data_IF_682039492887
#
_entry.id   IF_682039492887
#
_cell.length_a   1.000
_cell.length_b   1.000
_cell.length_c   1.000
_cell.angle_alpha   90.00
_cell.angle_beta   90.00
_cell.angle_gamma   90.00
#
_symmetry.space_group_name_H-M   'P 1'
#
loop_
_entity.id
_entity.type
_entity.pdbx_description
1 polymer ?
#
# COMPACT_ATOMS: atom_id res chain seq x y z
N UNK A 1 17.46 -3.77 34.52
CA UNK A 1 17.06 -3.04 33.51
C UNK A 1 15.98 -1.76 34.21
N UNK A 2 15.39 -2.13 35.97
CA UNK A 2 14.33 -1.39 36.59
C UNK A 2 15.32 0.07 36.21
N UNK A 3 16.72 -0.13 36.46
CA UNK A 3 17.48 1.40 36.32
C UNK A 3 17.16 2.39 35.03
N UNK A 4 17.40 1.44 34.15
CA UNK A 4 17.72 1.90 32.66
C UNK A 4 15.67 2.68 31.96
N UNK A 5 14.92 1.26 32.46
CA UNK A 5 13.63 1.97 32.77
C UNK A 5 13.02 3.81 33.01
N UNK A 6 13.65 3.32 34.58
CA UNK A 6 12.99 4.48 35.05
C UNK A 6 14.20 5.73 34.87
N UNK A 7 15.31 5.69 34.77
CA UNK A 7 15.90 6.71 34.47
C UNK A 7 16.46 7.24 33.06
N UNK A 8 16.05 6.13 31.67
CA UNK A 8 16.72 6.44 30.95
C UNK A 8 15.21 6.35 29.63
N UNK A 9 14.70 5.50 30.03
CA UNK A 9 13.23 5.47 28.67
C UNK A 9 12.46 6.29 29.52
N UNK A 10 11.44 6.73 30.93
CA UNK A 10 10.86 7.17 30.91
C UNK A 10 10.66 8.75 30.43
N UNK A 11 11.99 9.33 30.56
CA UNK A 11 12.11 10.61 30.81
C UNK A 11 12.02 11.13 29.04
N UNK A 12 13.02 10.10 28.24
CA UNK A 12 13.21 10.06 26.84
C UNK A 12 12.86 9.41 25.75
N UNK A 13 11.79 8.55 25.87
CA UNK A 13 11.09 7.82 24.71
C UNK A 13 10.34 8.42 23.84
N UNK A 14 9.52 9.51 24.32
CA UNK A 14 8.86 10.45 23.53
C UNK A 14 9.52 11.15 22.76
N UNK A 15 11.13 11.68 23.10
CA UNK A 15 11.95 12.71 22.11
C UNK A 15 12.47 11.12 21.10
N UNK A 16 13.19 10.23 21.41
CA UNK A 16 13.98 9.34 20.99
C UNK A 16 13.10 8.39 19.75
N UNK A 17 11.57 8.42 20.08
CA UNK A 17 10.66 7.84 18.97
C UNK A 17 10.44 9.06 18.32
N UNK A 18 9.94 10.73 18.35
CA UNK A 18 9.94 11.30 17.13
C UNK A 18 10.95 11.41 16.13
N UNK A 19 12.10 11.54 17.09
CA UNK A 19 13.20 11.63 16.39
C UNK A 19 13.44 10.16 14.86
N UNK A 20 13.04 9.02 15.59
CA UNK A 20 12.87 8.19 14.71
C UNK A 20 12.15 8.35 13.95
N UNK A 21 10.55 8.72 14.02
CA UNK A 21 10.00 9.00 13.08
C UNK A 21 10.16 9.48 12.07
N UNK A 22 11.01 10.78 12.46
CA UNK A 22 11.37 11.94 11.38
C UNK A 22 12.45 11.43 10.37
N UNK A 23 13.30 10.42 10.93
CA UNK A 23 14.41 9.94 10.25
C UNK A 23 13.57 9.00 9.18
N UNK A 24 12.67 8.05 9.69
CA UNK A 24 12.05 7.55 8.87
C UNK A 24 10.99 8.40 7.46
N UNK A 25 10.36 9.29 7.87
CA UNK A 25 10.08 10.26 7.14
C UNK A 25 10.63 10.84 6.01
N UNK A 26 11.94 11.11 6.79
CA UNK A 26 13.19 11.58 5.31
C UNK A 26 13.60 10.54 4.68
N UNK A 27 13.48 9.38 4.81
CA UNK A 27 13.95 8.08 4.32
C UNK A 27 12.63 7.86 3.16
N UNK A 28 11.77 7.91 3.59
CA UNK A 28 10.41 7.95 2.59
C UNK A 28 10.72 9.02 1.66
N UNK A 29 11.25 10.25 2.03
CA UNK A 29 11.67 11.48 1.18
C UNK A 29 12.63 10.88 0.18
N UNK A 30 13.81 9.81 0.33
CA UNK A 30 15.16 9.29 -0.54
C UNK A 30 15.58 10.12 -0.38
N UNK A 31 15.72 10.41 1.38
CA UNK A 31 17.04 10.95 2.03
C UNK A 31 18.07 10.47 2.68
N UNK A 32 19.41 9.52 2.72
CA UNK A 32 20.25 8.83 3.01
C UNK A 32 19.67 8.62 4.83
N UNK A 33 19.45 7.88 5.64
CA UNK A 33 19.48 7.76 6.80
C UNK A 33 20.29 6.89 7.31
N UNK A 34 20.91 6.87 8.77
CA UNK A 34 21.29 5.83 9.52
C UNK A 34 20.53 4.84 10.23
N UNK A 35 19.93 3.80 9.69
CA UNK A 35 19.63 3.21 9.90
C UNK A 35 19.68 2.58 11.01
N UNK A 36 20.75 2.22 11.51
CA UNK A 36 21.23 1.53 13.09
C UNK A 36 20.93 2.54 14.09
N UNK A 37 20.39 3.56 13.82
CA UNK A 37 20.03 4.64 15.06
C UNK A 37 18.73 3.89 15.40
N UNK A 38 17.94 4.08 14.36
CA UNK A 38 16.07 3.33 14.53
C UNK A 38 16.49 1.84 15.02
N UNK A 39 17.40 1.15 14.54
CA UNK A 39 17.36 -0.25 14.79
C UNK A 39 17.81 -0.69 16.40
N UNK A 40 18.11 0.63 17.30
CA UNK A 40 19.15 0.13 18.50
C UNK A 40 17.74 0.73 19.25
N UNK A 41 17.08 1.55 18.90
CA UNK A 41 15.77 2.37 19.35
C UNK A 41 14.81 0.97 19.73
N UNK A 42 14.59 0.81 18.19
CA UNK A 42 13.45 -0.82 18.40
C UNK A 42 14.50 -1.83 19.08
N UNK A 43 15.41 -1.73 19.05
CA UNK A 43 15.87 -3.53 20.03
C UNK A 43 15.54 -3.58 21.53
N UNK A 44 16.10 -1.90 21.58
CA UNK A 44 15.77 -1.56 23.26
C UNK A 44 14.34 -1.70 23.67
N UNK A 45 12.92 -0.93 22.95
CA UNK A 45 11.74 -1.07 23.41
C UNK A 45 11.26 -2.49 22.99
N UNK A 46 12.26 -3.30 22.46
CA UNK A 46 11.22 -4.74 22.65
C UNK A 46 12.60 -5.51 23.66
N UNK A 47 13.47 -5.57 23.76
CA UNK A 47 13.67 -5.83 24.91
C UNK A 47 13.03 -5.42 26.32
N UNK A 48 12.80 -4.48 26.43
CA UNK A 48 12.05 -3.48 28.06
C UNK A 48 10.49 -4.94 27.66
N UNK A 49 10.10 -5.19 27.14
CA UNK A 49 9.04 -5.73 26.57
C UNK A 49 9.11 -7.36 27.92
N UNK A 50 10.46 -7.65 27.96
CA UNK A 50 11.04 -8.78 29.22
C UNK A 50 10.87 -8.51 30.17
N UNK A 51 10.57 -7.95 30.45
CA UNK A 51 10.51 -7.75 32.17
C UNK A 51 10.31 -8.99 33.18
N UNK A 52 11.02 -9.26 33.77
CA UNK A 52 10.63 -10.45 34.50
C UNK A 52 9.41 -9.79 35.56
N UNK A 53 8.36 -10.53 36.09
CA UNK A 53 7.59 -10.40 36.63
C UNK A 53 8.29 -10.89 37.85
N UNK A 54 8.28 -10.06 38.94
CA UNK A 54 8.53 -11.05 40.41
C UNK A 54 8.01 -11.16 41.38
N UNK A 55 7.17 -11.98 40.29
CA UNK A 55 6.48 -12.87 41.30
C UNK A 55 5.92 -14.79 40.71
N UNK A 56 7.13 -15.39 41.43
CA UNK A 56 6.85 -16.50 41.36
C UNK A 56 6.97 -17.74 39.92
N UNK A 57 7.66 -18.35 39.93
CA UNK A 57 7.65 -19.81 39.60
C UNK A 57 8.28 -20.20 37.85
N UNK A 58 9.42 -20.27 37.23
CA UNK A 58 9.74 -21.20 36.68
C UNK A 58 9.01 -20.96 35.04
N UNK A 59 7.96 -20.20 34.81
CA UNK A 59 8.03 -20.10 32.84
C UNK A 59 7.95 -18.81 33.15
N UNK A 60 8.83 -18.97 31.71
CA UNK A 60 10.01 -17.72 30.86
C UNK A 60 7.91 -17.57 30.38
N UNK A 61 7.64 -16.40 31.13
CA UNK A 61 6.45 -15.28 30.61
C UNK A 61 6.93 -15.14 29.25
N UNK A 62 6.40 -15.12 27.97
CA UNK A 62 6.33 -14.89 26.60
C UNK A 62 6.48 -13.48 26.66
N UNK A 63 7.33 -13.11 25.97
CA UNK A 63 7.65 -11.41 25.92
C UNK A 63 6.57 -10.49 25.52
N UNK A 64 6.14 -9.59 26.33
CA UNK A 64 5.09 -8.80 25.81
C UNK A 64 5.36 -7.51 25.19
N UNK A 65 5.05 -7.83 23.45
CA UNK A 65 5.41 -6.33 22.80
C UNK A 65 4.93 -5.26 23.33
N UNK A 66 4.41 -4.96 24.95
CA UNK A 66 3.41 -3.63 24.94
C UNK A 66 4.09 -2.42 24.39
N UNK A 67 5.45 -2.52 25.16
CA UNK A 67 6.61 -1.05 24.72
C UNK A 67 6.49 -1.23 23.62
N UNK A 68 6.95 -1.77 23.16
CA UNK A 68 7.23 -1.33 21.21
C UNK A 68 6.03 -1.41 20.18
N UNK A 69 5.05 -1.84 20.95
CA UNK A 69 3.43 -1.46 20.18
C UNK A 69 2.76 0.15 20.93
N UNK A 70 2.99 0.45 21.94
CA UNK A 70 2.39 1.24 22.41
C UNK A 70 3.03 2.57 22.71
N UNK A 71 4.63 2.69 22.36
CA UNK A 71 5.07 3.65 22.33
C UNK A 71 6.09 3.89 21.00
N UNK A 72 5.94 3.21 19.83
CA UNK A 72 6.50 3.13 18.93
C UNK A 72 5.58 2.65 17.69
N UNK A 73 4.72 1.55 17.76
CA UNK A 73 4.15 1.12 16.43
C UNK A 73 2.99 1.87 16.22
N UNK A 74 2.05 2.27 17.38
CA UNK A 74 1.33 2.86 17.35
C UNK A 74 1.31 4.18 16.59
N UNK A 75 1.99 4.90 16.68
CA UNK A 75 2.51 6.09 16.37
C UNK A 75 3.02 5.96 14.89
N UNK A 76 3.98 5.45 15.08
CA UNK A 76 4.51 4.86 13.42
C UNK A 76 3.56 4.64 12.30
N UNK A 77 2.42 4.13 12.60
CA UNK A 77 1.54 3.61 11.68
C UNK A 77 0.72 4.68 11.40
N UNK A 78 0.25 5.99 12.63
CA UNK A 78 -0.41 6.85 12.71
C UNK A 78 0.46 7.53 11.53
N UNK A 79 1.46 8.05 11.34
CA UNK A 79 2.82 8.90 10.41
C UNK A 79 2.87 8.56 9.54
N UNK A 80 2.69 6.95 9.34
CA UNK A 80 2.74 6.57 7.98
C UNK A 80 1.21 6.75 7.07
N UNK A 81 0.40 6.41 8.00
CA UNK A 81 -0.79 6.71 7.29
C UNK A 81 -1.40 8.13 6.95
N UNK A 82 -0.58 9.14 7.98
CA UNK A 82 -1.11 10.65 7.34
C UNK A 82 0.07 11.12 5.98
N UNK A 83 1.02 10.51 6.12
CA UNK A 83 2.17 10.69 4.92
C UNK A 83 2.03 9.70 3.87
N UNK A 84 1.13 8.87 3.64
CA UNK A 84 0.61 8.39 2.49
C UNK A 84 -0.84 8.60 1.63
N UNK A 85 -1.43 9.06 2.96
CA UNK A 85 -2.97 10.33 2.37
C UNK A 85 -2.28 11.04 1.71
N UNK A 86 -1.32 12.36 2.06
CA UNK A 86 -0.48 13.35 1.64
C UNK A 86 -0.47 13.11 0.40
N UNK A 87 0.74 12.22 0.13
CA UNK A 87 1.19 11.64 -1.15
C UNK A 87 0.46 11.25 -2.23
N UNK A 88 -0.44 10.57 -1.38
CA UNK A 88 -1.47 9.94 -3.13
C UNK A 88 -2.59 11.60 -3.33
N UNK A 89 -3.02 12.45 -2.47
CA UNK A 89 -3.41 13.07 -3.35
C UNK A 89 -2.46 14.10 -3.70
N UNK A 90 -0.92 14.41 -3.08
CA UNK A 90 -0.62 15.39 -4.11
C UNK A 90 0.09 14.55 -5.23
N UNK A 91 0.14 13.28 -5.59
CA UNK A 91 0.54 12.54 -6.16
C UNK A 91 -0.11 12.69 -7.77
N UNK A 92 -1.77 12.34 -7.48
CA UNK A 92 -2.39 12.16 -8.31
C UNK A 92 -3.01 13.39 -8.67
N UNK A 93 -2.53 14.35 -8.27
CA UNK A 93 -2.63 15.77 -8.68
C UNK A 93 -2.01 16.22 -10.24
N UNK A 94 -0.51 15.93 -10.21
CA UNK A 94 0.71 15.84 -10.65
C UNK A 94 0.70 15.23 -12.18
N UNK A 95 0.30 13.71 -11.86
CA UNK A 95 0.50 12.20 -12.48
C UNK A 95 -0.72 11.72 -12.95
N UNK A 96 -0.69 10.52 -14.12
CA UNK A 96 -1.21 9.61 -14.16
C UNK A 96 -1.65 8.81 -13.37
N UNK A 97 -3.03 8.36 -13.59
CA UNK A 97 -3.01 7.24 -11.99
C UNK A 97 -2.33 6.04 -13.05
N UNK A 98 -1.77 5.54 -13.93
CA UNK A 98 -0.61 4.37 -14.38
C UNK A 98 0.25 4.85 -13.71
N UNK A 99 0.91 6.02 -13.28
CA UNK A 99 1.94 6.46 -12.88
C UNK A 99 2.12 6.39 -11.06
N UNK A 100 1.07 6.48 -11.18
CA UNK A 100 0.63 6.17 -9.38
C UNK A 100 0.83 4.78 -8.92
N UNK A 101 -0.31 3.87 -9.50
CA UNK A 101 -0.10 2.57 -9.49
C UNK A 101 1.45 2.07 -9.09
N UNK A 102 2.38 2.44 -10.20
CA UNK A 102 3.75 2.03 -10.18
C UNK A 102 4.50 2.99 -8.88
N UNK A 103 4.33 3.89 -8.89
CA UNK A 103 4.64 4.44 -7.19
C UNK A 103 3.74 3.64 -5.99
N UNK A 104 2.44 3.08 -6.09
CA UNK A 104 2.14 2.44 -5.28
C UNK A 104 2.90 0.98 -5.16
N UNK A 105 3.22 0.17 -6.15
CA UNK A 105 3.65 -0.86 -6.26
C UNK A 105 5.50 -0.79 -5.16
N UNK A 106 5.64 -0.12 -5.46
CA UNK A 106 7.14 0.67 -5.09
C UNK A 106 6.82 0.90 -3.90
N UNK A 107 6.34 1.86 -3.14
CA UNK A 107 5.76 1.64 -1.73
C UNK A 107 5.95 1.03 -1.02
N UNK A 108 4.69 -0.24 -1.14
CA UNK A 108 4.29 -1.34 -0.68
C UNK A 108 5.67 -2.50 -0.70
N UNK A 109 6.84 -2.43 -2.13
CA UNK A 109 7.78 -3.32 -1.43
C UNK A 109 9.17 -2.50 -0.67
N UNK A 110 9.34 -1.23 -1.23
CA UNK A 110 9.81 -0.52 0.30
C UNK A 110 9.15 -0.33 2.04
N UNK A 111 8.18 -0.65 1.85
CA UNK A 111 7.82 -0.55 3.64
C UNK A 111 7.84 -2.34 3.97
N UNK A 112 7.90 -2.99 3.06
CA UNK A 112 8.08 -4.37 3.54
C UNK A 112 10.10 -4.58 3.71
N UNK A 113 10.74 -3.70 3.20
CA UNK A 113 12.18 -3.60 3.23
C UNK A 113 12.50 -3.29 4.25
N UNK A 114 11.61 -1.70 5.03
CA UNK A 114 11.77 -1.11 5.90
C UNK A 114 11.60 -2.05 7.52
N UNK A 115 10.36 -2.87 7.14
CA UNK A 115 10.31 -3.66 8.56
C UNK A 115 11.18 -4.59 8.71
N UNK A 116 11.88 -5.04 7.41
CA UNK A 116 12.80 -6.48 7.79
C UNK A 116 13.67 -5.80 8.08
N UNK A 117 14.27 -4.41 7.31
CA UNK A 117 15.58 -3.58 7.99
C UNK A 117 15.78 -3.33 9.33
N UNK A 118 14.94 -3.05 10.06
CA UNK A 118 14.62 -1.79 11.36
C UNK A 118 13.41 -2.47 12.36
N UNK A 119 12.47 -2.80 12.19
CA UNK A 119 11.59 -3.07 12.89
C UNK A 119 10.78 -4.35 13.62
N UNK A 120 9.96 -4.54 14.21
CA UNK A 120 10.02 -5.44 14.95
C UNK A 120 8.82 -6.48 13.45
N UNK A 121 9.21 -7.62 13.19
CA UNK A 121 8.20 -8.42 12.30
C UNK A 121 6.61 -8.42 12.41
N UNK A 122 6.10 -8.17 13.94
CA UNK A 122 4.74 -8.08 14.03
C UNK A 122 4.02 -6.83 13.32
N UNK A 123 5.29 -5.81 12.78
CA UNK A 123 4.44 -4.78 12.18
C UNK A 123 3.70 -4.97 10.66
N UNK A 124 4.51 -6.22 10.50
CA UNK A 124 4.28 -5.79 8.59
C UNK A 124 3.13 -5.64 8.47
N UNK A 125 1.58 -7.10 9.29
CA UNK A 125 1.06 -7.42 8.60
C UNK A 125 -0.23 -5.76 8.40
N UNK A 126 0.14 -5.42 9.65
CA UNK A 126 -0.47 -4.13 10.29
C UNK A 126 -0.09 -3.15 9.31
N UNK A 127 1.41 -2.56 9.19
CA UNK A 127 1.73 -1.24 7.94
C UNK A 127 0.71 -1.76 7.16
N UNK A 128 1.55 -2.92 6.17
CA UNK A 128 1.18 -3.37 5.15
C UNK A 128 -0.64 -3.27 4.63
N UNK A 129 -1.25 -3.65 5.42
CA UNK A 129 -2.88 -3.22 5.55
C UNK A 129 -3.23 -1.60 5.25
N UNK A 130 -2.18 -1.42 6.11
CA UNK A 130 -2.62 -0.02 6.83
C UNK A 130 -2.23 0.93 5.24
N UNK A 131 -1.25 0.90 4.61
CA UNK A 131 -0.57 1.58 3.47
C UNK A 131 -1.75 0.61 2.22
N UNK A 132 -2.55 -0.27 2.10
CA UNK A 132 -3.07 -0.44 1.15
C UNK A 132 -4.69 -0.26 1.12
N UNK A 133 -4.81 0.13 2.22
CA UNK A 133 -5.81 0.88 2.89
C UNK A 133 -6.01 2.15 2.38
N UNK A 134 -4.89 2.80 2.44
CA UNK A 134 -4.29 4.47 1.72
C UNK A 134 -4.47 4.61 0.30
N UNK A 135 -3.52 3.49 0.38
CA UNK A 135 -2.59 3.95 -1.35
C UNK A 135 -3.53 3.00 -2.44
N UNK A 136 -4.52 1.96 -1.87
CA UNK A 136 -5.60 1.55 -3.55
C UNK A 136 -6.96 1.25 -2.27
N UNK A 137 -7.43 1.15 -1.36
CA UNK A 137 -8.35 1.45 -1.04
C UNK A 137 -9.20 2.77 -1.23
N UNK A 138 -8.86 3.78 -0.79
CA UNK A 138 -9.32 5.09 -0.82
C UNK A 138 -9.02 5.65 -2.32
N UNK A 139 -8.20 4.89 -2.68
CA UNK A 139 -8.32 5.65 -4.16
C UNK A 139 -8.91 4.87 -5.62
N UNK A 140 -10.01 3.62 -4.97
CA UNK A 140 -10.61 2.24 -5.60
C UNK A 140 -11.51 3.48 -7.13
N UNK A 141 -12.16 4.61 -6.62
CA UNK A 141 -12.89 5.11 -7.74
C UNK A 141 -11.76 6.17 -9.03
N UNK A 142 -11.00 6.34 -8.57
CA UNK A 142 -9.92 6.81 -9.96
C UNK A 142 -9.39 5.57 -10.26
N UNK A 143 -9.11 4.78 -9.81
CA UNK A 143 -8.50 3.37 -10.35
C UNK A 143 -9.45 2.47 -11.21
N UNK A 144 -10.67 2.64 -11.20
CA UNK A 144 -11.72 1.87 -11.42
C UNK A 144 -11.67 2.73 -13.12
N UNK A 145 -11.90 3.99 -12.81
CA UNK A 145 -12.13 5.04 -14.01
C UNK A 145 -10.96 4.58 -14.84
N UNK A 146 -9.53 4.70 -14.53
CA UNK A 146 -8.52 4.30 -15.52
C UNK A 146 -8.55 3.07 -16.13
N UNK A 147 -9.10 2.16 -15.04
CA UNK A 147 -9.42 0.90 -15.63
C UNK A 147 -10.07 0.37 -16.67
N UNK A 148 -10.98 1.73 -17.26
CA UNK A 148 -11.87 1.49 -18.25
C UNK A 148 -11.20 2.32 -19.77
N UNK A 149 -10.48 3.24 -19.15
CA UNK A 149 -9.41 3.99 -20.07
C UNK A 149 -8.57 2.51 -20.53
N UNK A 150 -7.78 1.94 -19.95
CA UNK A 150 -6.47 1.42 -20.47
C UNK A 150 -7.62 0.23 -20.98
N UNK A 151 -8.27 -0.28 -20.61
CA UNK A 151 -8.98 -1.26 -21.56
C UNK A 151 -9.34 -1.39 -23.15
N UNK A 152 -9.89 0.21 -23.17
CA UNK A 152 -10.53 0.86 -24.57
C UNK A 152 -8.93 0.83 -25.19
N UNK A 153 -8.07 1.45 -24.37
CA UNK A 153 -6.81 1.46 -25.55
C UNK A 153 -5.84 0.72 -25.22
N UNK A 154 -6.26 -0.61 -24.98
CA UNK A 154 -5.59 -2.21 -25.06
C UNK A 154 -4.07 -2.19 -24.01
N UNK A 155 -4.22 -1.39 -23.35
CA UNK A 155 -2.70 -0.98 -22.43
C UNK A 155 -2.35 -2.18 -21.13
N UNK A 156 -2.78 -3.27 -21.85
CA UNK A 156 -2.93 -4.56 -20.94
C UNK A 156 -1.89 -4.90 -20.35
N UNK A 157 -0.19 -4.49 -19.97
CA UNK A 157 0.75 -3.84 -19.23
C UNK A 157 0.70 -3.59 -17.66
N UNK A 158 -0.51 -2.32 -17.75
CA UNK A 158 -0.70 -1.19 -17.02
C UNK A 158 -2.04 -1.99 -16.25
N UNK A 159 -2.91 -2.70 -17.22
CA UNK A 159 -4.19 -3.28 -16.69
C UNK A 159 -3.30 -4.22 -15.65
N UNK A 160 -2.44 -5.35 -16.41
CA UNK A 160 -2.58 -6.08 -15.50
C UNK A 160 -1.83 -6.01 -14.14
N UNK A 161 -1.08 -4.41 -13.75
CA UNK A 161 -0.78 -4.28 -12.83
C UNK A 161 -1.59 -3.72 -12.07
N UNK A 162 -2.73 -2.95 -12.50
CA UNK A 162 -3.95 -2.22 -11.88
C UNK A 162 -4.44 -3.63 -10.64
N UNK A 163 -5.11 -4.60 -12.24
CA UNK A 163 -5.68 -6.03 -11.15
C UNK A 163 -4.47 -6.55 -9.61
N UNK A 164 -3.35 -6.35 -10.69
CA UNK A 164 -2.52 -6.86 -9.29
C UNK A 164 -2.66 -6.28 -7.79
N UNK A 165 -2.46 -5.00 -7.58
CA UNK A 165 -3.13 -3.96 -6.94
C UNK A 165 -4.53 -4.40 -6.06
N UNK A 166 -5.53 -4.10 -7.16
CA UNK A 166 -6.76 -4.28 -6.99
C UNK A 166 -7.09 -5.45 -5.96
N UNK A 167 -6.48 -6.25 -6.48
CA UNK A 167 -6.78 -7.91 -5.72
C UNK A 167 -5.99 -7.94 -4.48
N UNK A 168 -5.41 -7.04 -4.09
CA UNK A 168 -4.90 -7.04 -2.44
C UNK A 168 -6.45 -6.44 -1.46
N UNK A 169 -7.13 -5.75 -2.34
CA UNK A 169 -8.52 -5.13 -1.53
C UNK A 169 -9.53 -6.38 -0.97
N UNK A 170 -9.89 -6.60 -0.18
CA UNK A 170 -10.93 -7.85 -0.35
C UNK A 170 -12.07 -7.33 -0.51
N UNK A 171 -12.94 -7.76 -1.70
CA UNK A 171 -14.28 -7.37 -2.72
C UNK A 171 -13.91 -6.87 -3.56
N UNK A 172 -12.92 -6.15 -4.09
CA UNK A 172 -12.22 -4.19 -5.29
C UNK A 172 -12.48 -5.18 -6.35
N UNK A 173 -12.14 -6.89 -6.61
CA UNK A 173 -12.27 -7.02 -7.43
C UNK A 173 -13.62 -7.73 -8.25
N UNK A 174 -14.38 -7.57 -7.55
CA UNK A 174 -16.00 -7.76 -8.28
C UNK A 174 -16.18 -6.75 -9.20
N UNK A 175 -16.18 -5.29 -9.04
CA UNK A 175 -16.37 -4.26 -9.93
C UNK A 175 -15.36 -4.19 -11.29
N UNK A 176 -14.15 -4.47 -10.60
CA UNK A 176 -13.45 -4.58 -11.81
C UNK A 176 -13.80 -6.06 -12.74
N UNK A 177 -14.35 -6.70 -12.40
CA UNK A 177 -14.55 -7.65 -13.18
C UNK A 177 -16.08 -7.21 -14.29
N UNK A 178 -16.91 -6.62 -13.60
CA UNK A 178 -18.06 -6.01 -14.01
C UNK A 178 -17.48 -4.77 -15.06
N UNK A 179 -16.32 -4.00 -14.86
CA UNK A 179 -15.73 -3.42 -15.81
C UNK A 179 -15.43 -4.20 -17.22
N UNK A 180 -14.48 -4.90 -16.92
CA UNK A 180 -14.45 -5.65 -18.33
C UNK A 180 -15.27 -6.31 -18.82
N UNK A 181 -15.98 -7.05 -18.22
CA UNK A 181 -17.51 -7.93 -18.84
C UNK A 181 -18.13 -6.51 -19.57
N UNK A 182 -18.39 -5.39 -18.91
CA UNK A 182 -19.67 -4.69 -19.81
C UNK A 182 -17.95 -3.94 -21.27
N UNK A 183 -16.98 -4.04 -20.87
CA UNK A 183 -16.07 -3.34 -22.35
C UNK A 183 -15.96 -4.66 -23.39
N UNK A 184 -16.01 -6.01 -22.78
CA UNK A 184 -15.71 -7.41 -24.32
C UNK A 184 -17.86 -6.96 -24.38
N UNK A 185 -18.72 -6.87 -23.43
CA UNK A 185 -19.89 -6.67 -24.51
C UNK A 185 -20.02 -5.71 -25.45
N UNK A 186 -19.60 -4.26 -25.10
CA UNK A 186 -19.48 -3.48 -25.64
C UNK A 186 -18.90 -3.47 -27.24
N UNK A 187 -17.45 -4.01 -26.72
CA UNK A 187 -17.30 -4.60 -28.03
C UNK A 187 -17.71 -5.50 -29.28
N UNK A 188 -18.38 -6.24 -28.42
CA UNK A 188 -19.08 -7.62 -29.47
C UNK A 188 -19.86 -6.85 -29.90
N UNK A 189 -20.96 -6.16 -29.65
CA UNK A 189 -22.18 -5.17 -30.11
C UNK A 189 -21.59 -4.35 -31.44
N UNK A 190 -20.49 -3.74 -31.15
CA UNK A 190 -19.49 -3.09 -32.43
C UNK A 190 -19.05 -3.03 -33.33
N UNK A 191 -18.56 -4.50 -32.79
CA UNK A 191 -17.82 -5.27 -33.84
C UNK A 191 -19.22 -6.52 -35.09
N UNK A 192 -19.87 -6.65 -34.02
CA UNK A 192 -21.36 -7.35 -35.18
C UNK A 192 -21.45 -5.95 -36.18
N UNK A 193 -22.34 -4.77 -35.07
CA UNK A 193 -22.88 -3.40 -35.96
C UNK A 193 -21.95 -3.60 -37.78
N UNK A 194 -20.80 -3.21 -37.30
CA UNK A 194 -20.04 -3.18 -38.33
C UNK A 194 -19.59 -4.09 -39.15
N UNK A 195 -19.72 -5.42 -39.15
CA UNK A 195 -19.63 -6.57 -40.11
C UNK A 195 -21.65 -6.33 -41.18
N UNK A 196 -22.52 -6.14 -39.79
CA UNK A 196 -23.88 -6.05 -40.60
C UNK A 196 -23.79 -5.00 -41.47
N UNK A 197 -23.20 -3.54 -41.16
CA UNK A 197 -23.41 -2.39 -42.12
C UNK A 197 -22.59 -3.00 -43.29
N UNK A 198 -21.26 -3.54 -43.31
CA UNK A 198 -19.99 -3.70 -44.33
C UNK A 198 -20.93 -4.92 -45.10
N UNK A 199 -21.50 -5.33 -44.55
CA UNK A 199 -22.22 -6.82 -45.46
C UNK A 199 -23.27 -6.30 -46.41
N UNK A 200 -24.53 -5.01 -45.80
CA UNK A 200 -25.36 -4.37 -46.33
C UNK A 200 -24.45 -3.58 -47.74
N UNK A 201 -23.65 -2.71 -47.34
CA UNK A 201 -23.09 -2.02 -48.29
C UNK A 201 -22.23 -2.89 -49.54
N UNK A 202 -21.72 -4.13 -49.33
CA UNK A 202 -21.60 -4.73 -50.42
C UNK A 202 -22.34 -5.88 -50.72
N UNK A 203 -23.51 -5.45 -50.62
CA UNK A 203 -24.84 -6.28 -51.04
C UNK A 203 -25.28 -5.51 -52.21
N UNK A 204 -25.28 -4.17 -51.55
CA UNK A 204 -25.89 -2.56 -52.15
C UNK A 204 -24.81 -2.28 -53.51
N UNK A 205 -23.59 -2.34 -53.71
CA UNK A 205 -22.69 -2.56 -54.26
C UNK A 205 -22.81 -3.58 -55.11
N UNK A 206 -23.09 -4.50 -55.18
CA UNK A 206 -23.44 -5.96 -56.09
C UNK A 206 -24.42 -5.69 -57.26
N UNK A 207 -25.71 -5.50 -56.19
CA UNK A 207 -26.97 -4.92 -57.22
C UNK A 207 -26.59 -3.66 -57.92
N UNK A 208 -26.10 -2.47 -57.82
CA UNK A 208 -26.02 -1.73 -58.18
C UNK A 208 -24.65 -1.38 -59.54
N UNK A 209 -24.37 -2.82 -59.58
CA UNK A 209 -23.48 -2.88 -60.73
C UNK A 209 -23.80 -4.24 -61.65
N UNK A 210 -25.23 -4.28 -62.12
CA UNK A 210 -25.37 -5.08 -62.74
C UNK A 210 -26.47 -4.15 -63.52
#
# INVERSE_FOLDING_TARGET
>A
MDTWQKVVFQPLHKQVTHACLDLIKSERNNEIINTRLISGVIQSYVALGFTEDGTNNNQMTAPTLTIYKDFFEVQFILDTEQFYRLEAATFLVHNSVTEYLKKVAQRLDEEVHRVQSYLHPSTLSFLIKKVEEVLIRDQLDVIYTEAKILLRDERYQDLALLFRLVNRITNATNELKKIVENHVYEMGIHTIERVSGTAINVSLILINNR
#
